data_IF_789703968918
#
_entry.id   IF_789703968918
#
_cell.length_a   1.000
_cell.length_b   1.000
_cell.length_c   1.000
_cell.angle_alpha   90.00
_cell.angle_beta   90.00
_cell.angle_gamma   90.00
#
_symmetry.space_group_name_H-M   'P 1'
#
loop_
_entity.id
_entity.type
_entity.pdbx_description
1 polymer ?
#
# COMPACT_ATOMS: atom_id res chain seq x y z
N UNK A 1 -5.03 -1.84 -39.03
CA UNK A 1 -6.41 -2.47 -40.36
C UNK A 1 -7.43 -3.24 -38.93
N UNK A 2 -6.48 -3.90 -37.90
CA UNK A 2 -7.40 -4.76 -36.57
C UNK A 2 -8.31 -3.81 -35.72
N UNK A 3 -7.62 -2.10 -35.73
CA UNK A 3 -8.60 -0.92 -35.76
C UNK A 3 -9.61 -0.30 -36.25
N UNK A 4 -9.34 -0.71 -37.39
CA UNK A 4 -10.36 -0.24 -38.31
C UNK A 4 -10.96 -0.93 -38.94
N UNK A 5 -10.99 -2.27 -38.39
CA UNK A 5 -12.00 -3.60 -38.81
C UNK A 5 -13.26 -3.46 -37.54
N UNK A 6 -12.72 -3.02 -36.71
CA UNK A 6 -13.53 -3.20 -35.15
C UNK A 6 -13.15 -4.06 -34.60
N UNK A 7 -11.84 -4.78 -34.50
CA UNK A 7 -11.46 -6.13 -34.03
C UNK A 7 -12.39 -7.67 -34.53
N UNK A 8 -12.87 -7.58 -36.14
CA UNK A 8 -13.02 -8.29 -36.45
C UNK A 8 -11.74 -9.11 -37.04
N UNK A 9 -11.71 -10.23 -36.30
CA UNK A 9 -10.01 -11.01 -36.45
C UNK A 9 -10.31 -12.09 -37.95
N UNK A 10 -11.95 -12.37 -38.04
CA UNK A 10 -12.33 -13.45 -39.31
C UNK A 10 -11.72 -12.65 -40.90
N UNK A 11 -12.21 -11.61 -40.76
CA UNK A 11 -11.96 -10.43 -41.90
C UNK A 11 -10.31 -9.93 -42.11
N UNK A 12 -9.92 -10.42 -40.86
CA UNK A 12 -8.11 -9.80 -40.62
C UNK A 12 -6.98 -10.79 -40.55
N UNK A 13 -8.03 -12.44 -41.06
CA UNK A 13 -6.80 -13.51 -40.73
C UNK A 13 -7.47 -13.82 -42.40
N UNK A 14 -8.24 -13.69 -43.08
CA UNK A 14 -8.87 -13.59 -44.38
C UNK A 14 -7.69 -12.65 -45.43
N UNK A 15 -7.64 -11.43 -44.69
CA UNK A 15 -6.73 -10.62 -45.49
C UNK A 15 -5.17 -10.74 -45.35
N UNK A 16 -4.81 -11.69 -44.02
CA UNK A 16 -3.85 -11.77 -43.61
C UNK A 16 -2.53 -13.00 -45.19
N UNK A 17 -3.97 -13.84 -44.73
CA UNK A 17 -3.95 -15.13 -46.04
C UNK A 17 -3.95 -14.94 -47.46
N UNK A 18 -4.68 -13.96 -47.75
CA UNK A 18 -4.80 -13.15 -49.11
C UNK A 18 -3.01 -12.43 -50.21
N UNK A 19 -3.03 -11.78 -48.72
CA UNK A 19 -1.32 -11.50 -48.77
C UNK A 19 0.02 -11.77 -48.16
N UNK A 20 -0.18 -13.19 -48.08
CA UNK A 20 0.84 -13.92 -47.10
C UNK A 20 1.49 -13.33 -46.13
N UNK A 21 1.02 -12.39 -45.53
CA UNK A 21 1.19 -12.52 -43.73
C UNK A 21 1.66 -13.30 -43.05
N UNK A 22 2.06 -13.65 -42.08
CA UNK A 22 2.20 -14.39 -40.72
C UNK A 22 0.98 -14.06 -40.04
N UNK A 23 -0.22 -15.43 -40.02
CA UNK A 23 -1.25 -15.57 -39.28
C UNK A 23 -1.26 -15.32 -37.76
N UNK A 24 0.07 -16.20 -37.37
CA UNK A 24 0.39 -16.01 -36.04
C UNK A 24 0.99 -14.78 -35.11
N UNK A 25 1.34 -13.70 -36.26
CA UNK A 25 1.98 -12.44 -35.75
C UNK A 25 0.69 -11.52 -35.88
N UNK A 26 -0.20 -12.14 -36.41
CA UNK A 26 -1.48 -11.57 -36.76
C UNK A 26 -2.46 -11.64 -35.48
N UNK A 27 -2.82 -12.56 -35.12
CA UNK A 27 -3.31 -13.16 -33.58
C UNK A 27 -2.42 -12.71 -32.32
N UNK A 28 -1.16 -12.61 -32.48
CA UNK A 28 -0.39 -12.34 -31.80
C UNK A 28 -0.84 -10.54 -31.34
N UNK A 29 -0.58 -10.06 -32.38
CA UNK A 29 -1.16 -8.70 -32.41
C UNK A 29 -2.60 -8.35 -31.76
N UNK A 30 -3.34 -8.90 -32.32
CA UNK A 30 -4.94 -9.05 -32.15
C UNK A 30 -5.47 -9.46 -30.02
N UNK A 31 -4.58 -10.47 -29.94
CA UNK A 31 -4.29 -10.93 -28.36
C UNK A 31 -3.91 -9.31 -27.49
N UNK A 32 -3.06 -8.74 -27.86
CA UNK A 32 -2.09 -7.64 -27.34
C UNK A 32 -3.35 -6.69 -27.37
N UNK A 33 -3.57 -6.39 -28.70
CA UNK A 33 -4.53 -5.06 -28.41
C UNK A 33 -6.23 -5.75 -27.94
N UNK A 34 -6.64 -6.31 -27.83
CA UNK A 34 -7.89 -7.17 -26.50
C UNK A 34 -7.49 -6.75 -25.29
N UNK A 35 -6.22 -7.44 -24.97
CA UNK A 35 -5.92 -7.18 -23.41
C UNK A 35 -5.71 -5.89 -23.42
N UNK A 36 -5.18 -4.73 -24.10
CA UNK A 36 -4.59 -3.30 -23.79
C UNK A 36 -6.03 -2.30 -23.95
N UNK A 37 -6.33 -2.47 -24.75
CA UNK A 37 -7.36 -1.54 -24.85
C UNK A 37 -8.26 -1.28 -24.14
N UNK A 38 -8.82 -0.07 -23.31
CA UNK A 38 -10.14 -0.39 -22.51
C UNK A 38 -11.22 -0.31 -23.15
N UNK A 39 -11.38 0.01 -24.55
CA UNK A 39 -12.85 0.28 -25.29
C UNK A 39 -13.23 -1.38 -26.14
N UNK A 40 -12.17 -1.98 -25.70
CA UNK A 40 -12.75 -3.62 -26.14
C UNK A 40 -13.47 -4.21 -25.10
N UNK A 41 -14.88 -4.44 -25.98
CA UNK A 41 -15.79 -5.29 -24.56
C UNK A 41 -15.52 -6.85 -25.45
N UNK A 42 -15.64 -7.48 -24.00
CA UNK A 42 -16.03 -8.64 -24.34
C UNK A 42 -14.73 -9.36 -24.26
N UNK A 43 -13.67 -8.66 -24.19
CA UNK A 43 -12.01 -8.79 -24.23
C UNK A 43 -11.51 -10.45 -24.07
N UNK A 44 -11.86 -10.73 -23.21
CA UNK A 44 -11.73 -12.46 -22.68
C UNK A 44 -12.00 -13.32 -23.01
N UNK A 45 -13.25 -13.44 -23.84
CA UNK A 45 -14.05 -14.36 -24.64
C UNK A 45 -13.07 -14.06 -26.04
N UNK A 46 -12.99 -13.14 -26.70
CA UNK A 46 -12.31 -12.69 -27.23
C UNK A 46 -11.21 -13.06 -28.34
N UNK A 47 -9.58 -13.09 -26.71
CA UNK A 47 -8.87 -13.84 -26.78
C UNK A 47 -8.66 -15.29 -26.47
N UNK A 48 -9.43 -15.67 -25.48
CA UNK A 48 -9.92 -17.62 -25.19
C UNK A 48 -10.12 -17.99 -26.42
N UNK A 49 -11.00 -17.27 -27.67
CA UNK A 49 -11.24 -18.00 -29.03
C UNK A 49 -10.05 -17.74 -29.90
N UNK A 50 -9.06 -17.22 -29.64
CA UNK A 50 -7.89 -17.57 -30.24
C UNK A 50 -6.07 -17.87 -30.33
N UNK A 51 -6.34 -17.59 -28.86
CA UNK A 51 -5.16 -18.02 -27.82
C UNK A 51 -4.47 -19.38 -28.16
N UNK A 52 -5.39 -20.49 -28.18
CA UNK A 52 -4.76 -21.71 -28.67
C UNK A 52 -4.30 -22.06 -29.99
N UNK A 53 -4.86 -20.76 -31.08
CA UNK A 53 -3.83 -20.83 -32.56
C UNK A 53 -2.50 -20.70 -32.53
N UNK A 54 -1.96 -19.45 -31.26
CA UNK A 54 -0.68 -19.51 -31.24
C UNK A 54 0.33 -20.54 -30.73
N UNK A 55 0.20 -21.67 -31.29
CA UNK A 55 1.39 -22.57 -31.14
C UNK A 55 2.31 -22.28 -30.32
N UNK A 56 3.39 -21.08 -30.10
CA UNK A 56 4.43 -21.03 -29.59
C UNK A 56 3.85 -19.99 -27.94
N UNK A 57 4.07 -21.32 -27.12
CA UNK A 57 4.09 -21.04 -25.88
C UNK A 57 4.85 -19.80 -25.37
N UNK A 58 5.95 -19.41 -25.83
CA UNK A 58 6.83 -18.60 -25.29
C UNK A 58 6.52 -17.38 -25.82
N UNK A 59 5.99 -17.02 -26.94
CA UNK A 59 5.39 -15.84 -27.90
C UNK A 59 4.16 -15.39 -26.75
N UNK A 60 3.24 -16.21 -26.46
CA UNK A 60 2.08 -16.02 -25.93
C UNK A 60 2.59 -15.04 -24.60
N UNK A 61 3.55 -15.74 -23.31
CA UNK A 61 4.18 -15.68 -22.71
C UNK A 61 4.38 -14.34 -22.64
N UNK A 62 5.45 -13.98 -23.55
CA UNK A 62 5.75 -12.75 -23.88
C UNK A 62 4.74 -11.60 -24.24
N UNK A 63 4.13 -12.17 -24.87
CA UNK A 63 3.00 -10.84 -25.20
C UNK A 63 1.92 -10.55 -23.97
N UNK A 64 1.64 -11.47 -23.12
CA UNK A 64 1.03 -11.72 -21.82
C UNK A 64 1.58 -10.62 -20.85
N UNK A 65 3.48 -11.10 -20.56
CA UNK A 65 3.97 -10.37 -19.99
C UNK A 65 4.29 -8.65 -20.24
N UNK A 66 4.01 -8.51 -21.79
CA UNK A 66 4.43 -7.20 -22.06
C UNK A 66 2.97 -6.22 -21.72
N UNK A 67 1.99 -6.90 -22.05
CA UNK A 67 0.71 -6.60 -21.80
C UNK A 67 0.83 -6.17 -20.14
N UNK A 68 0.47 -7.04 -19.39
CA UNK A 68 1.56 -7.01 -17.42
C UNK A 68 1.66 -5.36 -17.64
N UNK A 69 2.68 -5.56 -17.82
CA UNK A 69 4.39 -4.73 -17.15
C UNK A 69 3.77 -2.98 -18.18
N UNK A 70 3.39 -3.35 -19.49
CA UNK A 70 3.88 -2.07 -20.01
C UNK A 70 2.19 -1.28 -20.80
N UNK A 71 1.31 -2.19 -20.76
CA UNK A 71 0.07 -1.86 -21.75
C UNK A 71 -1.64 -1.45 -20.85
N UNK A 72 -1.36 -2.36 -19.98
CA UNK A 72 -3.11 -2.82 -18.94
C UNK A 72 -2.63 -1.30 -17.99
N UNK A 73 -3.60 -0.75 -17.72
CA UNK A 73 -3.87 0.31 -16.50
C UNK A 73 -3.47 -0.30 -15.69
N UNK A 74 -2.71 0.48 -14.13
CA UNK A 74 -3.01 -0.20 -12.66
C UNK A 74 -4.15 -0.60 -11.96
N UNK A 75 -4.83 0.33 -12.69
CA UNK A 75 -6.53 0.32 -12.14
C UNK A 75 -7.08 -0.62 -12.59
N UNK A 76 -7.07 -1.40 -13.93
CA UNK A 76 -7.95 -1.80 -14.50
C UNK A 76 -7.47 -3.45 -13.94
N UNK A 77 -8.17 -3.81 -12.58
CA UNK A 77 -7.68 -5.22 -11.87
C UNK A 77 -8.56 -6.57 -12.86
N UNK A 78 -9.75 -6.27 -13.89
CA UNK A 78 -10.13 -7.24 -14.52
C UNK A 78 -9.39 -7.73 -15.17
N UNK A 79 -8.54 -6.81 -15.87
CA UNK A 79 -7.61 -7.01 -17.06
C UNK A 79 -6.27 -7.51 -16.71
N UNK A 80 -5.77 -6.59 -15.38
CA UNK A 80 -4.40 -7.37 -14.93
C UNK A 80 -5.19 -8.81 -14.26
N UNK A 81 -5.72 -9.20 -13.45
CA UNK A 81 -6.24 -10.38 -13.12
C UNK A 81 -6.33 -11.80 -14.29
N UNK A 82 -7.80 -11.24 -14.92
CA UNK A 82 -7.32 -12.07 -16.03
C UNK A 82 -5.77 -12.30 -16.85
N UNK A 83 -4.98 -11.52 -17.15
CA UNK A 83 -3.47 -12.21 -17.71
C UNK A 83 -2.52 -12.30 -17.12
N UNK A 84 -2.86 -11.85 -15.65
CA UNK A 84 -2.00 -13.22 -14.36
C UNK A 84 -2.46 -13.90 -14.63
N UNK A 85 -3.62 -14.61 -14.49
CA UNK A 85 -4.18 -15.94 -14.56
C UNK A 85 -3.67 -16.85 -16.31
N UNK A 86 -3.87 -15.74 -16.89
CA UNK A 86 -3.32 -16.68 -18.81
C UNK A 86 -1.78 -16.75 -18.05
N UNK A 87 -1.23 -16.13 -17.35
CA UNK A 87 0.11 -16.16 -16.91
C UNK A 87 0.70 -17.36 -16.69
N UNK A 88 -0.31 -17.68 -15.23
CA UNK A 88 0.17 -18.57 -14.51
C UNK A 88 -0.33 -20.09 -15.26
N UNK A 89 -1.24 -20.44 -16.31
CA UNK A 89 -1.37 -21.35 -17.10
C UNK A 89 -0.62 -21.84 -18.07
N UNK A 90 0.28 -20.71 -18.54
CA UNK A 90 1.46 -20.94 -19.03
C UNK A 90 2.56 -21.16 -18.29
N UNK A 91 3.21 -20.96 -16.94
CA UNK A 91 3.63 -21.16 -16.23
C UNK A 91 3.47 -21.18 -14.52
N UNK A 92 2.84 -22.16 -14.28
CA UNK A 92 1.81 -22.66 -13.01
C UNK A 92 3.03 -22.65 -11.68
N UNK A 93 4.09 -22.79 -11.89
CA UNK A 93 4.79 -22.40 -10.42
C UNK A 93 5.98 -21.33 -10.79
N UNK A 94 5.44 -20.78 -10.99
CA UNK A 94 6.30 -19.16 -11.18
C UNK A 94 5.78 -18.05 -9.70
N UNK A 95 6.33 -18.32 -8.81
CA UNK A 95 6.06 -17.24 -7.39
C UNK A 95 6.04 -15.95 -7.72
N UNK A 96 6.36 -15.50 -8.61
CA UNK A 96 5.89 -14.23 -8.67
C UNK A 96 4.50 -13.97 -9.30
N UNK A 97 4.29 -14.49 -9.91
CA UNK A 97 2.30 -14.59 -10.58
C UNK A 97 2.12 -15.16 -9.72
N UNK A 98 2.34 -15.96 -8.98
CA UNK A 98 1.08 -16.46 -7.91
C UNK A 98 1.08 -15.45 -6.89
N UNK A 99 2.25 -14.33 -6.31
CA UNK A 99 2.15 -13.25 -5.36
C UNK A 99 1.32 -12.24 -6.35
N UNK A 100 1.83 -11.87 -7.53
CA UNK A 100 0.92 -11.06 -8.44
C UNK A 100 -0.64 -11.11 -8.10
N UNK A 101 -1.28 -12.43 -8.26
CA UNK A 101 -2.60 -12.82 -8.05
C UNK A 101 -2.85 -12.37 -6.60
N UNK A 102 -2.34 -13.03 -5.79
CA UNK A 102 -2.31 -12.87 -4.16
C UNK A 102 -2.90 -11.16 -4.30
N UNK A 103 -1.83 -10.52 -4.58
CA UNK A 103 -2.22 -8.96 -4.91
C UNK A 103 -3.55 -8.64 -5.32
N UNK A 104 -4.11 -9.34 -6.20
CA UNK A 104 -4.83 -8.35 -7.32
C UNK A 104 -6.11 -9.35 -6.33
N UNK A 105 -5.99 -10.52 -5.74
CA UNK A 105 -7.33 -10.32 -4.93
C UNK A 105 -7.64 -10.01 -3.83
N UNK A 106 -6.55 -8.79 -2.75
CA UNK A 106 -6.89 -8.59 -1.94
C UNK A 106 -7.14 -6.86 -2.52
N UNK A 107 -6.86 -6.26 -3.48
CA UNK A 107 -7.07 -5.22 -4.13
C UNK A 107 -8.74 -5.09 -4.84
N UNK A 108 -8.89 -6.36 -5.49
CA UNK A 108 -10.57 -6.26 -5.81
C UNK A 108 -11.93 -6.32 -4.82
N UNK A 109 -11.38 -6.48 -3.70
CA UNK A 109 -11.84 -6.59 -2.51
C UNK A 109 -11.74 -4.99 -1.55
N UNK A 110 -10.81 -3.93 -1.88
CA UNK A 110 -10.76 -3.59 -1.40
C UNK A 110 -10.68 -1.78 -2.11
N UNK A 111 -11.68 -1.13 -1.49
CA UNK A 111 -11.87 0.15 -1.79
C UNK A 111 -10.81 1.50 -1.48
N UNK A 112 -10.42 2.02 -2.29
CA UNK A 112 -9.52 3.12 -1.48
C UNK A 112 -10.10 4.48 -0.90
N UNK A 113 -9.97 4.79 0.07
CA UNK A 113 -9.90 5.83 1.02
C UNK A 113 -9.31 7.00 0.64
N UNK A 114 -8.02 7.56 -0.01
CA UNK A 114 -7.50 8.85 0.11
C UNK A 114 -7.55 8.52 -1.28
N UNK A 115 -7.36 10.28 -2.18
CA UNK A 115 -7.46 10.36 -3.47
C UNK A 115 -5.78 10.28 -3.59
N UNK A 116 -5.93 9.64 -5.14
CA UNK A 116 -4.61 8.90 -5.45
C UNK A 116 -3.56 10.68 -5.24
N UNK A 117 -2.15 10.55 -5.64
CA UNK A 117 -1.14 11.45 -5.40
C UNK A 117 -1.28 12.34 -6.95
N UNK A 118 -1.26 13.34 -7.58
CA UNK A 118 -0.55 13.80 -8.73
C UNK A 118 0.51 13.17 -9.54
N UNK A 119 1.60 12.59 -8.58
CA UNK A 119 2.53 11.99 -8.94
C UNK A 119 2.43 11.21 -9.25
N UNK A 120 2.07 10.19 -8.48
CA UNK A 120 0.74 8.14 -8.53
C UNK A 120 0.21 8.62 -10.20
N UNK A 121 -0.43 9.45 -9.97
CA UNK A 121 -1.20 9.68 -11.91
C UNK A 121 -0.13 10.16 -12.74
N UNK A 122 0.50 10.75 -12.73
CA UNK A 122 1.98 10.94 -13.43
C UNK A 122 2.93 10.16 -14.33
N UNK A 123 3.11 9.06 -13.04
CA UNK A 123 4.07 7.96 -12.93
C UNK A 123 3.08 7.10 -14.18
N UNK A 124 1.64 6.76 -13.62
CA UNK A 124 0.50 6.16 -14.21
C UNK A 124 0.39 6.15 -16.12
N UNK A 125 0.28 7.91 -16.05
CA UNK A 125 -0.08 8.29 -17.43
C UNK A 125 1.07 8.09 -18.53
N UNK A 126 2.33 8.17 -17.52
CA UNK A 126 3.66 8.08 -18.73
C UNK A 126 3.66 6.69 -19.18
N UNK A 127 3.46 5.65 -18.34
CA UNK A 127 4.15 4.50 -18.40
C UNK A 127 3.30 3.65 -19.38
N UNK A 128 1.62 3.87 -19.76
CA UNK A 128 1.02 2.97 -20.74
C UNK A 128 0.80 4.13 -22.30
N UNK A 129 0.82 3.76 -23.18
CA UNK A 129 0.22 4.46 -24.99
C UNK A 129 -0.65 4.82 -24.44
N UNK A 130 -2.02 3.24 -23.68
CA UNK A 130 -3.23 3.97 -23.79
C UNK A 130 -3.41 5.20 -22.69
N UNK A 131 -2.81 5.11 -21.41
CA UNK A 131 -2.73 5.97 -20.79
C UNK A 131 -2.42 7.73 -21.26
N UNK A 132 -1.53 8.00 -21.82
CA UNK A 132 -1.13 8.93 -22.79
C UNK A 132 -2.04 9.70 -23.72
N UNK A 133 -2.29 8.93 -24.61
CA UNK A 133 -3.39 9.22 -25.55
C UNK A 133 -4.67 9.14 -24.77
N UNK A 134 -5.05 8.44 -23.67
CA UNK A 134 -6.42 9.61 -22.74
C UNK A 134 -5.98 10.59 -21.81
N UNK A 135 -4.90 10.74 -21.70
CA UNK A 135 -4.69 12.04 -21.39
C UNK A 135 -4.77 13.59 -22.12
N UNK A 136 -4.04 12.76 -23.44
CA UNK A 136 -4.37 14.11 -24.66
C UNK A 136 -5.39 13.84 -25.42
N UNK A 137 -6.69 13.27 -25.06
CA UNK A 137 -8.12 13.38 -25.36
C UNK A 137 -8.83 14.31 -24.25
N UNK A 138 -8.36 13.67 -23.24
CA UNK A 138 -9.17 14.93 -21.87
C UNK A 138 -8.60 16.46 -21.83
N UNK A 139 -7.09 15.87 -22.32
CA UNK A 139 -6.66 17.90 -22.45
C UNK A 139 -7.53 18.46 -23.86
N UNK A 140 -7.61 18.40 -25.07
CA UNK A 140 -8.30 18.41 -26.14
C UNK A 140 -9.80 18.55 -25.80
N UNK A 141 -10.54 17.73 -25.11
CA UNK A 141 -11.87 18.58 -24.34
C UNK A 141 -12.06 19.52 -23.02
N UNK A 142 -11.02 19.57 -22.69
CA UNK A 142 -10.96 21.23 -21.63
C UNK A 142 -10.25 22.43 -22.52
N UNK A 143 -10.21 21.99 -23.39
CA UNK A 143 -9.42 22.95 -24.13
C UNK A 143 -8.37 24.40 -24.24
N UNK A 144 -7.55 23.17 -23.30
CA UNK A 144 -6.10 23.35 -23.06
C UNK A 144 -4.89 23.18 -24.15
N UNK A 145 -4.07 23.59 -24.37
CA UNK A 145 -3.01 24.06 -25.43
C UNK A 145 -2.10 22.96 -24.91
N UNK A 146 -1.53 22.03 -25.92
CA UNK A 146 -1.02 21.16 -25.86
C UNK A 146 0.71 21.39 -24.80
N UNK A 147 1.44 22.54 -25.40
CA UNK A 147 2.26 23.03 -25.12
C UNK A 147 2.94 23.37 -23.31
N UNK A 148 1.13 23.75 -22.68
CA UNK A 148 1.42 24.27 -21.73
C UNK A 148 2.02 23.16 -20.56
N UNK A 149 1.47 22.49 -21.12
CA UNK A 149 1.26 21.11 -19.77
C UNK A 149 2.03 20.33 -19.62
N UNK A 150 3.57 20.42 -19.37
CA UNK A 150 4.52 19.72 -18.62
C UNK A 150 4.56 20.16 -16.84
N UNK A 151 3.85 21.49 -16.86
CA UNK A 151 3.83 22.50 -15.13
C UNK A 151 2.43 22.40 -14.59
N UNK A 152 1.57 22.31 -15.06
CA UNK A 152 0.11 22.98 -14.89
C UNK A 152 -0.66 21.81 -14.85
N UNK A 153 -0.70 20.09 -14.51
CA UNK A 153 -1.96 19.13 -14.90
C UNK A 153 -2.46 19.22 -13.89
N UNK A 154 -3.75 19.46 -14.00
CA UNK A 154 -4.76 19.60 -12.51
C UNK A 154 -5.07 18.11 -11.89
N UNK A 155 -5.20 17.66 -10.43
CA UNK A 155 -5.56 16.48 -10.43
C UNK A 155 -7.09 16.18 -10.76
N UNK A 156 -7.86 16.96 -11.22
CA UNK A 156 -9.39 16.69 -12.18
C UNK A 156 -8.70 15.91 -13.37
N UNK A 157 -8.62 16.58 -14.04
CA UNK A 157 -8.14 16.54 -15.71
C UNK A 157 -7.31 14.76 -15.58
N UNK A 158 -6.28 14.93 -14.86
CA UNK A 158 -5.64 13.40 -14.51
C UNK A 158 -6.72 12.10 -14.22
N UNK A 159 -7.78 12.69 -13.17
CA UNK A 159 -8.91 11.52 -12.85
C UNK A 159 -9.97 11.46 -13.77
N UNK A 160 -9.98 12.13 -14.73
CA UNK A 160 -10.83 12.59 -15.89
C UNK A 160 -10.35 10.86 -17.15
N UNK A 161 -9.24 11.39 -16.80
CA UNK A 161 -8.24 10.00 -18.12
C UNK A 161 -8.49 8.97 -17.59
N UNK A 162 -8.29 8.75 -16.28
CA UNK A 162 -8.10 7.64 -15.47
C UNK A 162 -9.23 7.59 -13.76
N UNK A 163 -10.81 7.47 -14.39
CA UNK A 163 -11.55 7.39 -13.29
C UNK A 163 -11.34 6.00 -12.26
N UNK A 164 -10.59 5.11 -12.58
CA UNK A 164 -10.54 3.74 -11.86
C UNK A 164 -9.45 3.89 -10.53
N UNK A 165 -8.66 4.97 -10.90
CA UNK A 165 -7.65 5.88 -10.00
C UNK A 165 -8.22 6.43 -8.51
N UNK A 166 -9.70 6.59 -8.68
CA UNK A 166 -10.30 7.35 -7.85
C UNK A 166 -10.97 6.06 -6.34
N UNK A 167 -11.45 4.56 -7.02
CA UNK A 167 -11.17 3.85 -6.67
C UNK A 167 -10.59 2.80 -6.20
N UNK A 168 -9.49 2.46 -6.99
CA UNK A 168 -8.76 1.38 -6.78
C UNK A 168 -7.22 2.36 -6.58
N UNK A 169 -6.21 1.52 -6.07
CA UNK A 169 -5.37 1.81 -5.59
C UNK A 169 -3.78 0.96 -6.90
N UNK A 170 -2.48 1.72 -7.22
CA UNK A 170 -2.02 1.58 -8.40
C UNK A 170 -1.37 0.33 -8.14
N UNK A 171 -1.91 -0.95 -8.36
CA UNK A 171 -1.24 -2.37 -8.81
C UNK A 171 0.32 -2.62 -8.96
N UNK A 172 0.81 -1.21 -10.29
CA UNK A 172 2.23 -1.29 -10.57
C UNK A 172 2.80 -1.24 -9.61
N UNK A 173 2.58 -0.07 -8.85
CA UNK A 173 3.47 0.95 -7.50
C UNK A 173 3.64 0.25 -6.65
N UNK A 174 2.24 -1.09 -6.23
CA UNK A 174 2.51 -2.06 -4.97
C UNK A 174 3.62 -3.45 -5.63
N UNK A 175 3.32 -3.69 -6.59
CA UNK A 175 4.21 -5.05 -6.81
C UNK A 175 5.77 -4.52 -7.50
N UNK A 176 5.41 -3.26 -7.65
CA UNK A 176 7.32 -2.22 -7.98
C UNK A 176 8.13 -2.40 -6.49
N UNK A 177 8.90 -1.13 -6.60
CA UNK A 177 10.06 -1.10 -5.46
C UNK A 177 9.33 -0.27 -4.44
N UNK A 178 8.43 0.56 -4.22
CA UNK A 178 7.71 1.40 -3.39
C UNK A 178 6.55 1.67 -2.87
N UNK A 179 5.88 0.06 -2.17
CA UNK A 179 4.96 -0.53 -1.89
C UNK A 179 4.16 0.85 -0.89
N UNK A 180 4.88 1.09 -0.22
CA UNK A 180 4.65 1.82 0.96
C UNK A 180 3.92 3.53 0.41
N UNK A 181 4.54 3.75 -0.41
CA UNK A 181 4.06 5.46 -1.22
C UNK A 181 2.80 5.20 -1.51
N UNK A 182 1.83 4.09 -1.47
CA UNK A 182 1.11 3.77 -2.00
C UNK A 182 -0.16 3.08 -0.75
N UNK A 183 0.77 2.40 0.20
CA UNK A 183 -0.15 1.77 1.34
C UNK A 183 0.00 2.95 2.34
N UNK A 184 0.81 3.78 3.03
CA UNK A 184 0.71 4.35 4.00
C UNK A 184 -0.16 5.32 4.11
N UNK A 185 -1.10 6.50 3.03
CA UNK A 185 -2.09 7.24 3.54
C UNK A 185 -3.49 6.27 3.47
N UNK A 186 -3.57 4.71 3.36
CA UNK A 186 -4.83 4.13 3.22
C UNK A 186 -4.47 3.25 4.82
N UNK A 187 -3.45 2.86 5.44
CA UNK A 187 -3.44 2.37 6.35
C UNK A 187 -3.87 3.31 7.59
N UNK A 188 -4.84 3.07 8.62
CA UNK A 188 -5.74 2.95 9.90
C UNK A 188 -6.49 2.51 10.40
N UNK A 189 -7.09 2.44 11.56
CA UNK A 189 -7.54 1.10 12.20
C UNK A 189 -8.53 0.56 11.57
N UNK A 190 -9.14 1.05 10.71
CA UNK A 190 -10.26 0.09 10.05
C UNK A 190 -9.88 -0.32 8.69
N UNK A 191 -8.59 -0.15 8.55
CA UNK A 191 -8.45 -0.68 6.98
C UNK A 191 -6.78 -1.91 7.06
N UNK A 192 -6.12 -1.54 8.56
CA UNK A 192 -5.13 -2.76 8.75
C UNK A 192 -5.54 -4.05 8.32
N UNK A 193 -7.09 -4.23 8.85
CA UNK A 193 -7.08 -5.72 8.53
C UNK A 193 -7.37 -6.46 7.42
N UNK A 194 -7.73 -5.19 6.23
CA UNK A 194 -8.42 -5.67 5.14
C UNK A 194 -7.06 -5.85 3.95
N UNK A 195 -5.71 -4.42 4.58
CA UNK A 195 -4.62 -4.73 3.82
C UNK A 195 -3.10 -5.60 4.61
N UNK A 196 -3.72 -6.01 5.83
CA UNK A 196 -2.88 -6.73 5.63
C UNK A 196 -2.64 -7.85 5.25
N UNK A 197 -3.14 -8.75 4.69
CA UNK A 197 -2.94 -9.87 3.60
C UNK A 197 -2.41 -9.69 2.60
N UNK A 198 -1.55 -7.90 2.18
CA UNK A 198 -0.51 -7.85 1.34
C UNK A 198 0.77 -8.22 1.47
N UNK A 199 0.67 -8.27 3.03
CA UNK A 199 2.36 -8.33 3.76
C UNK A 199 3.05 -9.52 2.94
N UNK A 200 2.40 -10.69 2.96
CA UNK A 200 2.80 -11.72 2.44
C UNK A 200 3.40 -11.67 1.17
N UNK A 201 2.20 -11.47 0.07
CA UNK A 201 2.73 -11.50 -1.27
C UNK A 201 3.49 -10.45 -1.92
N UNK A 202 3.37 -9.06 -0.73
CA UNK A 202 4.66 -8.00 -0.94
C UNK A 202 5.94 -7.80 -0.31
N UNK A 203 6.26 -9.45 0.23
CA UNK A 203 7.49 -9.41 0.95
C UNK A 203 7.49 -8.27 2.16
N UNK A 204 6.88 -7.94 2.88
CA UNK A 204 6.67 -6.67 3.71
C UNK A 204 6.67 -7.53 5.09
N UNK A 205 7.31 -6.66 5.92
CA UNK A 205 6.65 -7.46 7.52
C UNK A 205 5.14 -7.03 8.04
N UNK A 206 4.67 -7.71 8.25
CA UNK A 206 3.09 -7.34 9.59
C UNK A 206 3.55 -6.48 10.45
N UNK A 207 4.52 -6.61 10.72
CA UNK A 207 5.52 -5.60 11.90
C UNK A 207 4.88 -4.00 11.30
N UNK A 208 5.20 -3.73 10.35
CA UNK A 208 5.38 -2.95 10.12
C UNK A 208 4.21 -2.11 9.07
N UNK A 209 3.04 -2.75 9.39
CA UNK A 209 1.58 -2.52 8.65
C UNK A 209 1.11 -1.99 10.14
N UNK A 210 1.86 -2.94 11.35
CA UNK A 210 1.02 -2.20 13.10
C UNK A 210 1.67 -1.09 12.91
N UNK A 211 2.85 -1.00 12.49
CA UNK A 211 4.03 0.43 13.31
C UNK A 211 3.45 1.49 12.57
N UNK A 212 2.87 1.37 10.99
CA UNK A 212 2.85 2.58 10.52
C UNK A 212 0.98 2.89 11.10
N UNK A 213 0.57 1.97 10.83
CA UNK A 213 -1.22 2.31 11.35
C UNK A 213 -1.08 2.99 12.82
N UNK A 214 -0.18 2.58 14.11
CA UNK A 214 -0.51 3.26 14.75
C UNK A 214 0.36 4.65 14.70
N UNK A 215 1.79 4.52 14.20
CA UNK A 215 1.83 6.04 13.95
C UNK A 215 0.84 6.83 13.55
N UNK A 216 0.20 6.73 12.29
CA UNK A 216 -1.07 7.17 11.44
C UNK A 216 -1.83 7.33 12.44
N UNK A 217 -2.46 6.88 13.36
CA UNK A 217 -3.15 7.11 14.60
C UNK A 217 -2.77 8.04 15.43
N UNK A 218 -1.67 8.16 15.81
CA UNK A 218 -0.53 9.28 16.96
C UNK A 218 -0.52 10.40 16.47
N UNK A 219 -0.69 10.59 14.99
CA UNK A 219 -0.44 11.56 14.02
C UNK A 219 -1.19 12.35 14.06
N UNK A 220 -2.87 12.14 13.87
CA UNK A 220 -4.29 12.23 13.52
C UNK A 220 -4.50 13.04 15.15
N UNK A 221 -4.27 12.26 15.55
CA UNK A 221 -4.20 13.04 17.62
C UNK A 221 -3.80 14.06 17.76
N UNK A 222 -2.68 14.01 17.35
CA UNK A 222 -1.52 15.31 17.50
C UNK A 222 -2.32 16.44 16.65
N UNK A 223 -2.67 16.22 15.05
CA UNK A 223 -3.38 17.54 14.46
C UNK A 223 -4.88 17.88 14.90
N UNK A 224 -5.32 16.79 15.64
CA UNK A 224 -6.86 17.50 16.09
C UNK A 224 -6.72 18.00 17.35
N UNK A 225 -5.53 18.05 18.07
CA UNK A 225 -5.35 18.56 19.12
C UNK A 225 -5.41 19.97 19.42
N UNK A 226 -4.38 20.58 18.39
CA UNK A 226 -4.51 21.90 18.09
C UNK A 226 -5.52 22.41 17.65
N UNK A 227 -6.78 22.59 17.65
CA UNK A 227 -7.53 23.43 16.98
C UNK A 227 -8.14 24.33 18.37
N UNK A 228 -8.86 24.12 19.46
CA UNK A 228 -9.76 25.13 19.69
C UNK A 228 -9.92 24.78 21.52
N UNK A 229 -9.53 24.08 22.11
CA UNK A 229 -9.72 23.52 23.59
C UNK A 229 -8.08 23.12 23.96
N UNK A 230 -6.96 23.98 24.33
CA UNK A 230 -6.05 23.25 25.63
C UNK A 230 -6.60 22.67 26.96
N UNK A 231 -7.05 21.09 26.64
CA UNK A 231 -7.45 20.74 28.05
C UNK A 231 -6.91 21.61 29.12
N UNK A 232 -7.37 21.87 30.05
CA UNK A 232 -6.91 21.83 31.48
C UNK A 232 -6.03 20.75 31.80
N UNK A 233 -4.91 21.32 32.06
CA UNK A 233 -3.54 20.07 32.11
C UNK A 233 -3.68 19.36 33.48
N UNK A 234 -4.37 19.52 34.51
CA UNK A 234 -5.15 19.35 35.46
C UNK A 234 -6.40 18.24 35.28
N UNK A 235 -7.15 18.99 35.13
CA UNK A 235 -8.70 17.65 34.50
C UNK A 235 -7.74 16.33 33.57
N UNK A 236 -6.83 16.70 32.48
CA UNK A 236 -5.64 15.41 31.79
C UNK A 236 -5.74 14.27 32.96
N UNK A 237 -5.00 14.75 34.10
CA UNK A 237 -4.39 14.24 34.83
C UNK A 237 -5.04 13.81 35.61
N UNK A 238 -6.44 14.05 36.24
CA UNK A 238 -7.48 13.91 36.70
C UNK A 238 -8.51 12.60 36.20
N UNK A 239 -8.42 12.63 35.05
CA UNK A 239 -9.16 11.67 33.95
C UNK A 239 -8.44 10.14 33.71
N UNK A 240 -9.02 9.17 34.76
CA UNK A 240 -7.63 7.83 34.92
C UNK A 240 -8.04 7.09 33.37
N UNK A 241 -8.78 7.59 32.31
CA UNK A 241 -9.25 6.92 30.73
C UNK A 241 -8.12 6.09 30.04
N UNK A 242 -7.65 5.85 29.77
CA UNK A 242 -6.28 5.56 29.01
C UNK A 242 -6.88 5.28 27.02
N UNK A 243 -7.98 5.60 27.09
CA UNK A 243 -8.68 5.70 25.52
C UNK A 243 -8.34 5.60 24.57
N UNK A 244 -7.11 6.35 24.22
CA UNK A 244 -6.19 6.34 23.11
C UNK A 244 -5.00 5.41 23.05
N UNK A 245 -4.56 4.86 24.45
CA UNK A 245 -3.55 3.98 24.29
C UNK A 245 -4.17 2.29 24.33
N UNK A 246 -5.36 2.40 24.82
CA UNK A 246 -6.55 1.44 24.63
C UNK A 246 -6.76 1.26 22.94
N UNK A 247 -6.95 1.98 22.18
CA UNK A 247 -7.15 2.01 20.97
C UNK A 247 -5.92 1.09 20.43
N UNK A 248 -4.89 1.87 20.24
CA UNK A 248 -3.30 1.29 19.90
C UNK A 248 -2.81 -0.07 20.64
N UNK A 249 -3.52 -0.31 21.78
CA UNK A 249 -3.00 -1.65 22.21
C UNK A 249 -3.40 -2.75 22.07
N UNK A 250 -4.63 -3.19 21.04
CA UNK A 250 -4.28 -4.59 20.59
C UNK A 250 -3.18 -4.68 19.44
N UNK A 251 -3.35 -3.75 18.17
CA UNK A 251 -2.58 -3.69 17.57
C UNK A 251 -0.59 -3.95 18.19
N UNK A 252 -0.56 -3.18 19.33
CA UNK A 252 0.46 -3.47 19.52
C UNK A 252 1.20 -4.90 20.07
N UNK A 253 -0.05 -5.70 20.82
CA UNK A 253 -0.03 -7.18 21.11
C UNK A 253 0.20 -8.30 19.72
N UNK A 254 -0.18 -7.70 18.84
CA UNK A 254 -0.04 -8.44 17.17
C UNK A 254 1.45 -8.43 16.46
N UNK A 255 2.54 -7.78 16.89
CA UNK A 255 3.61 -7.74 16.74
C UNK A 255 4.53 -9.08 17.16
N UNK A 256 5.11 -9.80 16.22
CA UNK A 256 5.75 -10.63 16.11
C UNK A 256 7.43 -10.28 16.35
N UNK A 257 7.98 -9.25 16.49
CA UNK A 257 9.16 -8.43 16.57
C UNK A 257 8.96 -7.83 18.04
N UNK A 258 9.34 -8.12 19.09
CA UNK A 258 9.55 -7.68 20.65
C UNK A 258 10.42 -6.11 20.81
N UNK A 259 11.25 -6.21 19.83
CA UNK A 259 12.17 -4.67 19.81
C UNK A 259 11.25 -3.75 19.52
N UNK A 260 10.66 -4.60 18.02
CA UNK A 260 9.94 -3.47 17.29
C UNK A 260 8.69 -2.91 18.22
N UNK A 261 7.67 -4.12 18.93
CA UNK A 261 6.58 -3.62 19.89
C UNK A 261 6.83 -2.40 20.86
N UNK A 262 8.48 -2.80 21.42
CA UNK A 262 8.95 -1.72 22.40
C UNK A 262 9.04 -0.47 21.61
N UNK A 263 9.78 -0.36 20.61
CA UNK A 263 10.61 0.94 19.55
C UNK A 263 8.85 1.50 19.47
N UNK A 264 7.90 1.20 19.04
CA UNK A 264 6.62 1.77 18.73
C UNK A 264 6.12 2.04 19.95
N UNK A 265 5.95 1.29 21.07
CA UNK A 265 5.57 2.01 22.45
C UNK A 265 6.62 3.55 22.98
N UNK A 266 7.40 3.27 22.99
CA UNK A 266 8.17 4.75 23.05
C UNK A 266 7.79 5.56 22.39
N UNK A 267 8.07 5.49 21.10
CA UNK A 267 7.04 6.17 20.16
C UNK A 267 5.37 6.95 20.64
N UNK A 268 4.81 6.02 20.89
CA UNK A 268 3.39 6.19 21.68
C UNK A 268 3.82 6.86 22.89
N UNK A 269 4.73 6.43 23.78
CA UNK A 269 4.94 7.61 25.17
C UNK A 269 5.20 8.84 24.95
N UNK A 270 6.01 8.99 23.84
CA UNK A 270 6.43 10.31 24.09
C UNK A 270 5.67 11.58 23.07
N UNK A 271 4.96 10.67 22.35
CA UNK A 271 3.37 10.74 21.40
C UNK A 271 2.28 11.80 22.09
N UNK A 272 2.51 10.57 23.36
CA UNK A 272 1.14 10.97 24.48
C UNK A 272 1.54 12.45 25.57
N UNK A 273 0.50 13.30 25.72
CA UNK A 273 0.59 13.88 26.99
C UNK A 273 1.13 13.58 28.18
N UNK A 274 2.06 13.99 29.35
CA UNK A 274 1.61 13.52 30.44
C UNK A 274 0.48 13.27 31.03
N UNK A 275 0.06 12.12 31.13
CA UNK A 275 -1.15 11.94 31.65
C UNK A 275 -1.35 9.81 31.61
N UNK A 276 -2.68 9.55 31.72
CA UNK A 276 -2.54 7.79 31.69
C UNK A 276 -2.40 7.29 30.59
N UNK A 277 -2.42 7.59 29.44
CA UNK A 277 -1.92 6.76 27.94
C UNK A 277 -0.32 6.82 28.28
N UNK A 278 0.62 7.75 28.56
CA UNK A 278 1.88 7.89 28.45
C UNK A 278 2.31 6.61 29.41
N UNK A 279 2.14 6.84 30.97
CA UNK A 279 1.63 5.56 31.87
C UNK A 279 1.53 4.21 31.54
N UNK A 280 0.40 4.07 30.96
CA UNK A 280 -0.05 2.84 30.45
C UNK A 280 1.06 2.13 29.46
N UNK A 281 1.34 3.02 28.68
CA UNK A 281 2.31 2.82 27.25
C UNK A 281 3.72 2.57 27.98
N UNK A 282 4.22 3.35 28.47
CA UNK A 282 5.59 3.04 29.44
C UNK A 282 5.30 1.79 30.40
N UNK A 283 4.58 1.42 30.93
CA UNK A 283 4.60 0.23 31.82
C UNK A 283 4.21 -1.14 30.89
N UNK A 284 3.60 -0.92 29.71
CA UNK A 284 3.52 -1.95 28.93
C UNK A 284 4.60 -2.30 28.05
N UNK A 285 5.37 -1.14 28.33
CA UNK A 285 6.71 -1.71 27.57
C UNK A 285 7.73 -2.05 28.61
N UNK A 286 7.88 -1.97 29.68
CA UNK A 286 8.48 -2.20 31.01
C UNK A 286 7.79 -3.89 30.84
N UNK A 287 6.88 -4.23 30.90
CA UNK A 287 6.39 -5.58 30.62
C UNK A 287 7.12 -6.31 29.72
N UNK A 288 6.95 -5.84 28.21
CA UNK A 288 7.33 -6.58 27.53
C UNK A 288 8.85 -6.60 27.24
N UNK A 289 9.43 -5.24 27.72
CA UNK A 289 11.03 -5.70 28.19
C UNK A 289 11.53 -6.84 28.52
N UNK A 290 11.11 -6.81 30.13
CA UNK A 290 10.68 -8.16 30.71
C UNK A 290 10.79 -9.48 30.50
N UNK A 291 9.87 -9.30 29.09
CA UNK A 291 9.46 -10.81 28.53
C UNK A 291 10.85 -11.16 27.31
N UNK A 292 11.11 -9.70 27.26
CA UNK A 292 12.16 -10.09 25.82
C UNK A 292 13.79 -10.57 26.30
N UNK A 293 13.73 -9.79 28.09
CA UNK A 293 15.39 -10.48 28.67
C UNK A 293 14.98 -11.75 28.80
N UNK A 294 14.11 -11.94 29.46
CA UNK A 294 13.64 -13.37 29.24
C UNK A 294 13.80 -14.65 28.11
N UNK A 295 13.46 -14.44 27.24
CA UNK A 295 13.78 -14.68 26.08
C UNK A 295 15.57 -14.66 25.63
N UNK A 296 16.08 -13.39 25.31
CA UNK A 296 17.41 -13.32 24.99
C UNK A 296 18.15 -14.62 25.94
N UNK A 297 18.21 -14.30 27.60
CA UNK A 297 18.80 -15.57 28.43
C UNK A 297 18.78 -16.51 27.90
N UNK A 298 17.91 -17.22 26.74
CA UNK A 298 17.59 -18.84 25.95
C UNK A 298 18.64 -18.89 24.71
N UNK A 299 19.04 -17.47 24.55
CA UNK A 299 19.61 -17.36 22.63
C UNK A 299 21.36 -18.17 23.38
N UNK A 300 21.80 -18.15 21.75
CA UNK A 300 22.90 -18.34 21.90
C UNK A 300 24.50 -17.16 22.62
N UNK A 301 25.22 -17.18 23.28
CA UNK A 301 26.25 -16.52 23.56
C UNK A 301 26.59 -15.27 22.98
N UNK A 302 26.92 -15.69 21.79
CA UNK A 302 27.59 -14.63 20.82
C UNK A 302 26.37 -13.92 20.22
N UNK A 303 24.89 -14.19 20.27
CA UNK A 303 23.89 -12.95 20.24
C UNK A 303 23.33 -11.87 21.41
N UNK A 304 23.87 -13.10 22.42
CA UNK A 304 22.91 -12.61 23.47
C UNK A 304 23.73 -11.09 24.53
N UNK A 305 24.80 -11.12 24.13
CA UNK A 305 25.72 -10.01 24.34
C UNK A 305 25.11 -8.77 24.26
N UNK A 306 25.14 -8.13 22.93
CA UNK A 306 24.79 -7.34 22.33
C UNK A 306 23.11 -6.99 22.01
N UNK A 307 22.27 -7.82 21.76
CA UNK A 307 20.88 -7.72 22.35
C UNK A 307 20.69 -7.52 23.49
N UNK A 308 21.08 -7.92 25.12
CA UNK A 308 21.29 -7.55 26.07
C UNK A 308 21.32 -6.45 26.53
N UNK A 309 22.49 -5.79 26.24
CA UNK A 309 22.81 -4.37 25.93
C UNK A 309 22.01 -3.57 25.52
N UNK A 310 21.52 -3.79 24.10
CA UNK A 310 20.50 -2.64 23.89
C UNK A 310 19.29 -2.70 25.16
N UNK A 311 18.97 -3.85 24.86
CA UNK A 311 17.69 -4.60 25.89
C UNK A 311 17.77 -3.44 27.36
N UNK A 312 18.64 -3.46 27.71
CA UNK A 312 19.42 -2.92 29.21
C UNK A 312 19.16 -1.35 29.21
N UNK A 313 19.78 -0.90 28.12
CA UNK A 313 19.41 0.76 27.19
C UNK A 313 18.56 1.09 28.02
N UNK A 314 17.39 0.25 27.13
CA UNK A 314 16.05 0.68 26.71
C UNK A 314 15.27 0.22 27.99
N UNK A 315 15.27 -0.25 28.85
CA UNK A 315 14.54 -0.83 30.18
C UNK A 315 14.68 0.64 31.02
N UNK A 316 16.29 0.66 31.15
CA UNK A 316 16.72 1.97 31.73
C UNK A 316 16.08 3.25 31.13
N UNK A 317 15.69 3.39 30.55
CA UNK A 317 14.87 4.89 29.73
C UNK A 317 13.53 4.26 30.34
N UNK A 318 12.92 3.55 29.86
CA UNK A 318 11.37 3.35 30.24
C UNK A 318 11.53 3.41 32.40
N UNK A 319 12.02 2.86 32.91
CA UNK A 319 12.16 2.76 33.94
C UNK A 319 12.53 4.73 34.17
N UNK A 320 13.33 5.23 33.80
CA UNK A 320 13.42 6.54 34.11
C UNK A 320 12.46 7.76 33.73
N UNK A 321 11.79 7.28 32.26
CA UNK A 321 10.88 7.73 32.01
C UNK A 321 9.19 8.00 32.48
N UNK A 322 9.50 6.78 33.32
CA UNK A 322 8.35 6.26 33.93
C UNK A 322 8.25 7.16 35.40
N UNK A 323 9.49 6.99 35.90
CA UNK A 323 9.27 8.13 37.29
C UNK A 323 9.55 9.05 37.45
N UNK A 324 9.64 9.69 36.26
CA UNK A 324 9.34 11.65 35.73
C UNK A 324 8.05 11.77 35.55
N UNK A 325 7.51 11.19 34.34
CA UNK A 325 6.07 11.00 34.31
C UNK A 325 5.25 10.95 35.80
N UNK A 326 5.35 9.94 36.20
CA UNK A 326 4.80 9.42 37.49
C UNK A 326 4.51 10.85 38.41
N UNK A 327 6.23 11.37 38.46
CA UNK A 327 6.56 12.65 39.29
C UNK A 327 5.50 13.56 38.32
N UNK A 328 5.37 13.57 37.22
CA UNK A 328 5.10 15.02 36.76
C UNK A 328 3.55 14.57 37.04
N UNK A 329 2.57 13.35 37.31
CA UNK A 329 1.68 13.57 37.44
C UNK A 329 0.93 13.76 39.22
N UNK A 330 1.97 13.52 39.59
CA UNK A 330 1.57 13.82 40.86
C UNK A 330 1.98 15.07 41.47
N UNK A 331 2.91 15.64 40.69
CA UNK A 331 3.04 17.40 40.54
C UNK A 331 1.79 18.32 40.19
N UNK A 332 1.26 18.12 39.13
CA UNK A 332 -0.19 18.56 38.40
C UNK A 332 -0.87 18.54 39.49
N UNK A 333 -1.44 16.80 40.02
CA UNK A 333 -2.75 16.99 41.04
C UNK A 333 -2.53 17.32 41.85
N UNK A 334 -1.21 18.10 42.69
CA UNK A 334 -1.46 18.89 43.44
C UNK A 334 -0.69 20.60 43.39
N UNK A 335 -0.99 20.62 41.81
CA UNK A 335 -1.31 22.02 41.24
C UNK A 335 0.50 22.47 41.53
N UNK A 336 1.44 22.18 41.51
CA UNK A 336 2.59 22.24 42.11
C UNK A 336 3.83 22.30 40.95
N UNK A 337 3.18 22.69 40.08
CA UNK A 337 3.84 23.00 38.43
C UNK A 337 4.84 23.65 38.19
N UNK A 338 4.72 24.49 39.44
CA UNK A 338 6.20 25.73 39.39
C UNK A 338 7.42 24.76 39.52
N UNK A 339 7.28 23.45 40.31
CA UNK A 339 8.60 22.53 41.06
C UNK A 339 8.79 21.75 39.73
N UNK A 340 8.09 21.81 38.44
CA UNK A 340 8.52 20.78 37.33
C UNK A 340 9.93 21.25 36.87
N UNK A 341 10.97 20.27 36.50
CA UNK A 341 12.61 20.63 36.21
C UNK A 341 12.37 20.86 34.57
#
# INVERSE_FOLDING_TARGET
>A
MLARSGLDIASVLEFAEAFRLNTTNVIAEYISLCCCSPRVDAYQPRVLAVVDEVGNSKLLERIFINALDNAISAYDYDRLSFVVQRLLLLNPHNATLERRAAVLDVLCAYDRRSLPTIEELRSESTRTRAAREALQVAYSDSGKDIAAVENDESLSDLLDAMPLAARHLSFHALVGSAPWTVLLPELGPETIDLLLPLAQPLELSEDDFYMHAIKAMLRQWNESSDATTAPDLHEAVLNKNHTRFDAIQPLIRCFKNLEAAVSILQYAAESFPCGPDRVAALKMGIKLLRKWGQLIKRMPDSERQQIMAKAETIYMYFEKSYADAATEITLRKYRLEKYLP
#
